data_IF_837128255538
#
_entry.id   IF_837128255538
#
_cell.length_a   1.000
_cell.length_b   1.000
_cell.length_c   1.000
_cell.angle_alpha   90.00
_cell.angle_beta   90.00
_cell.angle_gamma   90.00
#
_symmetry.space_group_name_H-M   'P 1'
#
loop_
_entity.id
_entity.type
_entity.pdbx_description
1 polymer ?
#
# COMPACT_ATOMS: atom_id res chain seq x y z
N UNK A 1 -10.41 8.85 7.13
CA UNK A 1 -9.09 8.18 5.57
C UNK A 1 -8.33 8.75 4.75
N UNK A 2 -8.90 9.67 4.03
CA UNK A 2 -8.33 10.55 3.02
C UNK A 2 -7.72 11.76 4.16
N UNK A 3 -8.35 12.42 4.75
CA UNK A 3 -7.93 13.50 5.66
C UNK A 3 -6.25 13.16 6.28
N UNK A 4 -6.13 11.37 7.21
CA UNK A 4 -4.96 11.29 7.12
C UNK A 4 -3.57 11.10 5.97
N UNK A 5 -4.43 10.65 4.84
CA UNK A 5 -3.83 10.61 3.54
C UNK A 5 -3.15 11.90 3.24
N UNK A 6 -3.79 13.30 3.22
CA UNK A 6 -3.44 14.18 3.03
C UNK A 6 -2.61 15.08 3.84
N UNK A 7 -2.50 14.26 5.29
CA UNK A 7 -1.79 15.12 6.51
C UNK A 7 -2.58 16.22 7.05
N UNK A 8 -3.73 16.42 6.74
CA UNK A 8 -4.57 17.61 7.04
C UNK A 8 -4.83 17.53 8.19
N UNK A 9 -5.30 18.73 9.26
CA UNK A 9 -5.11 18.42 10.44
C UNK A 9 -6.65 18.48 10.45
N UNK A 10 -7.77 19.30 9.90
CA UNK A 10 -9.17 19.41 9.85
C UNK A 10 -10.08 18.61 9.08
N UNK A 11 -11.37 18.23 9.48
CA UNK A 11 -12.15 17.57 8.71
C UNK A 11 -12.96 18.46 7.82
N UNK A 12 -13.18 19.78 8.10
CA UNK A 12 -13.51 20.61 7.33
C UNK A 12 -12.70 20.91 6.24
N UNK A 13 -11.19 21.10 5.97
CA UNK A 13 -10.15 21.40 5.61
C UNK A 13 -10.60 20.53 4.03
N UNK A 14 -10.38 19.01 4.97
CA UNK A 14 -10.50 17.80 3.65
C UNK A 14 -11.85 18.24 3.09
N UNK A 15 -12.99 18.59 3.62
CA UNK A 15 -14.14 18.23 3.20
C UNK A 15 -14.23 19.74 1.85
N UNK A 16 -13.71 20.96 2.54
CA UNK A 16 -13.91 21.80 1.28
C UNK A 16 -12.81 21.41 0.48
N UNK A 17 -11.69 20.92 0.44
CA UNK A 17 -10.88 20.59 -0.63
C UNK A 17 -11.70 19.73 -1.69
N UNK A 18 -12.53 18.56 -0.93
CA UNK A 18 -13.58 17.85 -1.61
C UNK A 18 -14.25 18.39 -2.30
N UNK A 19 -15.26 19.55 -1.93
CA UNK A 19 -16.13 20.46 -2.86
C UNK A 19 -15.77 20.63 -4.21
N UNK A 20 -14.28 21.33 -3.48
CA UNK A 20 -13.47 22.23 -5.04
C UNK A 20 -13.31 21.30 -6.07
N UNK A 21 -12.41 19.92 -5.54
CA UNK A 21 -12.00 18.75 -6.09
C UNK A 21 -13.40 18.12 -7.76
N UNK A 22 -14.63 17.90 -6.34
CA UNK A 22 -15.98 17.80 -7.38
C UNK A 22 -16.55 18.75 -8.00
N UNK A 23 -16.03 20.17 -7.55
CA UNK A 23 -17.05 20.82 -8.66
C UNK A 23 -16.08 20.97 -10.16
N UNK A 24 -14.67 20.97 -9.99
CA UNK A 24 -13.94 20.64 -11.29
C UNK A 24 -13.96 19.33 -11.75
N UNK A 25 -14.75 18.40 -11.69
CA UNK A 25 -15.49 17.30 -11.67
C UNK A 25 -14.33 16.10 -12.13
N UNK A 26 -13.45 16.09 -11.08
CA UNK A 26 -11.95 15.35 -10.76
C UNK A 26 -12.49 14.16 -10.23
N UNK A 27 -13.68 14.27 -9.22
CA UNK A 27 -13.97 13.35 -8.17
C UNK A 27 -15.41 13.55 -8.01
N UNK A 28 -15.93 11.88 -8.08
CA UNK A 28 -17.20 11.95 -7.61
C UNK A 28 -17.43 11.79 -5.99
N UNK A 29 -18.46 12.35 -5.42
CA UNK A 29 -18.75 11.66 -4.12
C UNK A 29 -19.41 10.20 -4.73
N UNK A 30 -19.57 9.19 -4.01
CA UNK A 30 -19.94 7.76 -3.95
C UNK A 30 -20.77 7.52 -2.64
N UNK A 31 -22.59 7.65 -2.68
CA UNK A 31 -22.80 7.51 -1.49
C UNK A 31 -23.32 6.01 -0.94
N UNK A 32 -22.28 5.07 -0.33
CA UNK A 32 -22.68 3.41 -0.54
C UNK A 32 -23.51 3.54 1.25
N UNK A 33 -24.61 2.86 1.07
CA UNK A 33 -25.62 2.26 2.24
C UNK A 33 -24.96 1.13 2.85
N UNK A 34 -24.39 0.79 4.03
CA UNK A 34 -24.06 -0.41 4.36
C UNK A 34 -24.68 -0.38 5.85
N UNK A 35 -25.31 -1.18 6.36
CA UNK A 35 -26.00 -1.33 7.29
C UNK A 35 -26.34 -0.50 8.27
N UNK A 36 -26.96 0.05 7.16
CA UNK A 36 -27.89 1.46 7.66
C UNK A 36 -27.21 2.54 7.95
N UNK A 37 -26.35 2.59 7.84
CA UNK A 37 -25.05 3.96 7.58
C UNK A 37 -24.67 4.23 6.30
N UNK A 38 -24.86 5.53 6.33
CA UNK A 38 -24.28 6.23 4.88
C UNK A 38 -22.87 6.50 5.15
N UNK A 39 -21.68 5.37 4.15
CA UNK A 39 -20.91 6.01 4.11
C UNK A 39 -20.48 6.70 2.94
N UNK A 40 -20.15 7.90 2.70
CA UNK A 40 -19.62 8.74 1.84
C UNK A 40 -18.09 8.60 1.52
N UNK A 41 -18.07 7.60 0.72
CA UNK A 41 -17.14 7.44 -0.11
C UNK A 41 -16.43 8.92 -1.57
N UNK A 42 -15.54 8.70 -2.12
CA UNK A 42 -14.77 9.24 -3.27
C UNK A 42 -14.36 8.58 -4.14
N UNK A 43 -14.53 9.00 -5.42
CA UNK A 43 -13.74 8.15 -6.45
C UNK A 43 -13.45 9.51 -7.39
N UNK A 44 -12.34 8.62 -7.87
CA UNK A 44 -11.77 9.56 -9.19
C UNK A 44 -12.34 9.58 -10.51
N UNK A 45 -12.82 10.59 -11.32
CA UNK A 45 -12.99 9.94 -12.71
C UNK A 45 -11.94 8.85 -13.17
N UNK A 46 -12.45 7.48 -14.29
CA UNK A 46 -11.08 7.17 -14.51
C UNK A 46 -10.10 7.89 -15.65
N UNK A 47 -11.00 8.47 -16.43
CA UNK A 47 -9.71 9.51 -17.69
C UNK A 47 -9.04 10.08 -16.40
N UNK A 48 -9.39 10.69 -15.69
CA UNK A 48 -8.34 11.38 -14.57
C UNK A 48 -7.32 11.26 -13.95
N UNK A 49 -7.89 9.63 -13.36
CA UNK A 49 -7.03 8.11 -13.23
C UNK A 49 -5.59 7.96 -13.97
N UNK A 50 -6.02 7.73 -15.08
CA UNK A 50 -5.48 7.41 -15.90
C UNK A 50 -4.46 7.96 -16.89
N UNK A 51 -4.75 9.41 -16.70
CA UNK A 51 -3.81 10.33 -16.90
C UNK A 51 -2.81 10.69 -16.08
N UNK A 52 -3.29 10.35 -14.52
CA UNK A 52 -2.38 10.62 -13.28
C UNK A 52 -1.12 9.43 -13.25
N UNK A 53 -1.88 8.43 -13.50
CA UNK A 53 -0.76 7.00 -13.64
C UNK A 53 -0.16 7.58 -14.80
N UNK A 54 -0.08 7.68 -15.73
CA UNK A 54 0.55 8.15 -16.90
C UNK A 54 1.35 9.26 -16.06
N UNK A 55 1.15 10.70 -16.08
CA UNK A 55 2.03 11.27 -14.99
C UNK A 55 2.75 11.38 -14.00
N UNK A 56 2.51 10.30 -13.26
CA UNK A 56 3.25 9.90 -12.57
C UNK A 56 4.72 9.08 -12.67
N UNK A 57 4.44 8.66 -14.12
CA UNK A 57 5.79 8.54 -14.70
C UNK A 57 7.17 7.84 -13.75
N UNK A 58 6.93 6.97 -13.12
CA UNK A 58 8.29 6.52 -11.97
C UNK A 58 8.40 6.66 -10.54
N UNK A 59 7.32 7.34 -10.41
CA UNK A 59 7.11 8.43 -8.98
C UNK A 59 5.67 7.25 -8.28
N UNK A 60 5.36 6.11 -9.10
CA UNK A 60 4.01 5.78 -8.08
C UNK A 60 4.67 5.07 -6.57
N UNK A 61 5.95 4.58 -7.11
CA UNK A 61 6.11 3.64 -5.62
C UNK A 61 6.14 4.84 -4.59
N UNK A 62 6.69 5.78 -4.81
CA UNK A 62 7.65 7.14 -3.85
C UNK A 62 6.15 7.43 -3.46
N UNK A 63 5.07 7.79 -4.39
CA UNK A 63 3.64 8.36 -4.11
C UNK A 63 3.12 7.52 -2.87
N UNK A 64 2.99 6.19 -3.43
CA UNK A 64 2.67 5.12 -2.66
C UNK A 64 3.06 5.05 -1.12
N UNK A 65 4.51 5.19 -1.34
CA UNK A 65 4.94 4.79 -0.21
C UNK A 65 4.85 6.08 0.86
N UNK A 66 4.86 7.31 0.27
CA UNK A 66 4.00 8.30 1.31
C UNK A 66 3.12 8.67 1.58
N UNK A 67 1.55 8.03 0.44
CA UNK A 67 0.53 7.61 1.32
C UNK A 67 0.34 6.63 2.19
N UNK A 68 1.16 5.47 2.50
CA UNK A 68 1.10 4.61 2.68
C UNK A 68 1.21 5.08 4.87
N UNK A 69 2.45 6.06 4.82
CA UNK A 69 3.74 6.95 6.15
C UNK A 69 2.45 7.46 6.52
N UNK A 70 1.46 8.24 5.38
CA UNK A 70 0.54 9.25 6.26
C UNK A 70 -0.72 8.81 6.39
N UNK A 71 -0.95 7.84 5.73
CA UNK A 71 -2.32 6.96 6.52
C UNK A 71 -2.07 5.92 7.44
N UNK A 72 -0.88 5.56 7.44
CA UNK A 72 -0.44 4.71 8.90
C UNK A 72 0.40 5.51 10.04
N UNK A 73 0.21 6.92 10.21
CA UNK A 73 0.36 7.77 11.57
C UNK A 73 -0.55 7.38 12.13
N UNK A 74 -0.59 6.32 13.50
CA UNK A 74 -1.55 6.52 14.27
C UNK A 74 -0.16 7.36 15.40
N UNK A 75 -1.29 7.84 16.00
CA UNK A 75 -0.10 8.68 17.14
C UNK A 75 -0.41 7.54 18.07
N UNK A 76 1.09 7.03 18.38
CA UNK A 76 2.05 6.41 19.36
C UNK A 76 2.83 7.44 20.06
N UNK A 77 1.92 7.27 20.90
CA UNK A 77 2.98 8.02 22.28
C UNK A 77 3.77 7.88 22.39
N UNK A 78 5.03 8.03 22.49
CA UNK A 78 6.18 7.93 22.14
C UNK A 78 7.22 7.04 22.75
N UNK A 79 6.39 6.48 23.47
CA UNK A 79 7.27 5.45 25.03
C UNK A 79 7.68 4.09 24.20
N UNK A 80 7.52 3.60 23.61
CA UNK A 80 8.17 2.15 23.49
C UNK A 80 8.97 1.79 22.07
N UNK A 81 10.32 1.32 22.82
CA UNK A 81 10.92 0.80 21.32
C UNK A 81 10.83 -0.56 21.57
N UNK A 82 10.08 -0.66 20.57
CA UNK A 82 10.23 -1.92 19.81
C UNK A 82 9.92 -2.10 18.40
N UNK A 83 10.67 -2.19 17.99
CA UNK A 83 11.05 -2.29 16.03
C UNK A 83 10.18 -3.73 15.63
N UNK A 84 8.97 -3.47 15.83
CA UNK A 84 7.84 -4.33 15.23
C UNK A 84 6.80 -3.39 15.24
N UNK A 85 6.89 -1.75 14.50
CA UNK A 85 5.54 -1.89 13.46
C UNK A 85 4.34 -2.02 14.05
N UNK A 86 3.85 -1.65 15.52
CA UNK A 86 2.85 -1.76 16.00
C UNK A 86 1.66 -1.12 15.37
N UNK A 87 1.62 -1.07 14.13
CA UNK A 87 0.16 -0.05 13.32
C UNK A 87 -0.38 -1.24 12.79
N UNK A 88 -0.50 -1.97 12.39
CA UNK A 88 -1.76 -3.18 12.25
C UNK A 88 -2.77 -3.63 13.25
N UNK A 89 -2.55 -3.01 14.50
CA UNK A 89 -2.75 -3.19 15.33
C UNK A 89 -4.48 -2.35 15.69
N UNK A 90 -5.22 -2.55 14.35
CA UNK A 90 -6.58 -1.59 14.20
C UNK A 90 -7.36 -1.29 15.43
N UNK A 91 -7.22 -0.55 15.59
CA UNK A 91 -8.19 -0.32 17.08
C UNK A 91 -9.58 -0.13 16.25
N UNK A 92 -10.71 -1.20 17.05
CA UNK A 92 -11.89 -1.52 17.05
C UNK A 92 -12.80 -0.42 15.92
N UNK A 93 -12.90 0.42 15.26
CA UNK A 93 -13.96 1.43 14.77
C UNK A 93 -13.28 1.47 13.19
N UNK A 94 -12.32 0.56 12.72
CA UNK A 94 -11.94 1.44 11.55
C UNK A 94 -12.69 0.42 9.85
N UNK A 95 -11.95 1.61 9.34
CA UNK A 95 -12.80 1.15 7.80
C UNK A 95 -12.86 0.22 6.77
N UNK A 96 -13.48 -0.54 6.31
CA UNK A 96 -13.38 -1.87 5.18
C UNK A 96 -12.14 -1.58 3.98
N UNK A 97 -12.07 0.14 4.04
CA UNK A 97 -11.17 0.48 2.92
C UNK A 97 -10.22 -0.20 3.49
N UNK A 98 -9.18 0.05 4.65
CA UNK A 98 -7.63 -0.56 5.42
C UNK A 98 -7.91 -1.70 4.58
N UNK A 99 -8.52 -2.69 5.22
CA UNK A 99 -8.75 -4.43 5.08
C UNK A 99 -8.38 -4.50 3.38
N UNK A 100 -9.38 -4.11 2.45
CA UNK A 100 -9.22 -4.34 1.24
C UNK A 100 -8.15 -3.73 0.19
N UNK A 101 -7.28 -2.92 1.09
CA UNK A 101 -6.65 -2.31 0.06
C UNK A 101 -5.14 -1.93 0.74
N UNK A 102 -5.22 -2.98 1.63
CA UNK A 102 -3.78 -2.33 2.69
C UNK A 102 -2.74 -3.06 1.82
N UNK A 103 -2.78 -4.36 1.31
CA UNK A 103 -2.17 -5.58 0.82
C UNK A 103 -1.34 -4.80 -0.66
N UNK A 104 -2.39 -4.38 -1.57
CA UNK A 104 -2.71 -4.12 -2.91
C UNK A 104 -1.29 -2.58 -2.91
N UNK A 105 -1.68 -2.20 -1.74
CA UNK A 105 -0.65 -0.89 -2.08
C UNK A 105 0.75 -0.86 -1.16
N UNK A 106 0.86 -1.96 -0.24
CA UNK A 106 2.10 -2.65 0.02
C UNK A 106 2.69 -3.04 -1.03
N UNK A 107 2.24 -4.01 -1.59
CA UNK A 107 2.69 -4.51 -2.79
C UNK A 107 3.26 -3.20 -3.89
N UNK A 108 2.01 -2.43 -4.34
CA UNK A 108 2.51 -1.01 -5.35
C UNK A 108 3.79 -0.12 -4.70
N UNK A 109 3.88 -0.17 -3.38
CA UNK A 109 4.81 0.83 -2.81
C UNK A 109 6.20 -0.28 -3.08
N UNK A 110 6.39 -1.26 -3.48
CA UNK A 110 7.60 -2.62 -3.78
C UNK A 110 7.88 -2.82 -1.81
N UNK A 111 7.12 -2.62 -1.11
CA UNK A 111 6.88 -2.73 0.16
C UNK A 111 6.65 -4.51 0.65
N UNK A 112 7.16 -5.24 -0.35
CA UNK A 112 6.81 -6.69 -0.34
C UNK A 112 7.17 -7.70 1.33
N UNK A 113 8.38 -7.09 1.73
CA UNK A 113 8.26 -7.71 3.09
C UNK A 113 7.39 -7.31 4.47
N UNK A 114 7.18 -6.02 3.83
CA UNK A 114 6.06 -5.80 4.79
C UNK A 114 4.54 -6.35 4.92
N UNK A 115 4.51 -6.47 3.90
CA UNK A 115 3.11 -7.30 2.80
C UNK A 115 3.03 -8.72 3.76
N UNK A 116 4.47 -9.62 3.78
CA UNK A 116 4.47 -10.30 3.97
C UNK A 116 4.71 -10.50 5.43
N UNK A 117 5.00 -9.34 6.53
CA UNK A 117 4.89 -9.23 7.87
C UNK A 117 3.55 -9.54 8.17
N UNK A 118 2.61 -8.65 7.37
CA UNK A 118 1.44 -8.15 8.24
C UNK A 118 0.87 -9.15 7.69
N UNK A 119 0.83 -10.28 6.49
CA UNK A 119 0.16 -11.53 6.14
C UNK A 119 0.15 -12.98 7.03
N UNK A 120 1.07 -12.47 7.92
CA UNK A 120 1.81 -13.62 8.19
C UNK A 120 1.37 -13.40 9.83
N UNK A 121 1.09 -12.51 10.16
CA UNK A 121 0.40 -11.71 11.56
C UNK A 121 -0.58 -12.66 11.51
N UNK A 122 -0.54 -13.36 13.09
CA UNK A 122 -2.57 -13.92 13.18
C UNK A 122 -3.32 -12.98 13.62
N UNK A 123 -3.01 -11.89 14.43
CA UNK A 123 -4.22 -10.85 14.86
C UNK A 123 -4.29 -10.54 13.46
N UNK A 124 -3.49 -9.62 12.53
CA UNK A 124 -4.04 -9.16 11.66
C UNK A 124 -5.17 -10.35 10.70
N UNK A 125 -4.60 -11.63 10.28
CA UNK A 125 -5.03 -12.53 9.47
C UNK A 125 -6.77 -13.08 10.46
N UNK A 126 -6.69 -13.26 11.49
CA UNK A 126 -7.79 -12.82 11.94
C UNK A 126 -9.20 -11.96 11.65
N UNK A 127 -8.71 -10.63 12.13
CA UNK A 127 -9.68 -9.40 11.59
C UNK A 127 -9.99 -9.46 10.08
N UNK A 128 -8.66 -9.66 9.12
CA UNK A 128 -8.91 -9.62 8.25
C UNK A 128 -10.08 -10.71 7.73
N UNK A 129 -9.91 -11.79 8.24
CA UNK A 129 -10.83 -12.88 7.59
C UNK A 129 -12.41 -12.78 8.74
N UNK A 130 -12.60 -11.81 9.53
CA UNK A 130 -13.61 -11.31 10.07
C UNK A 130 -14.32 -10.14 9.34
N UNK A 131 -13.21 -9.48 9.08
CA UNK A 131 -13.89 -7.98 8.19
C UNK A 131 -14.27 -8.32 6.28
N UNK A 132 -12.66 -8.14 6.12
CA UNK A 132 -12.61 -8.71 4.63
C UNK A 132 -13.31 -9.67 4.12
N UNK A 133 -12.91 -11.05 5.09
CA UNK A 133 -13.92 -12.36 4.47
C UNK A 133 -12.68 -13.24 3.89
N UNK A 134 -12.62 -14.64 3.69
CA UNK A 134 -11.51 -15.48 3.76
C UNK A 134 -11.40 -15.52 2.15
N UNK A 135 -12.25 -15.18 1.45
CA UNK A 135 -11.78 -14.81 -0.28
C UNK A 135 -10.72 -13.96 -0.08
N UNK A 136 -11.06 -12.93 0.42
CA UNK A 136 -9.99 -11.42 -0.01
C UNK A 136 -8.72 -12.13 1.16
N UNK A 137 -8.49 -12.62 1.96
CA UNK A 137 -7.91 -12.77 2.78
C UNK A 137 -6.13 -14.14 2.20
N UNK A 138 -7.14 -14.67 1.19
CA UNK A 138 -6.74 -16.25 0.35
C UNK A 138 -6.22 -15.13 -0.74
N UNK A 139 -7.33 -14.08 -1.46
CA UNK A 139 -6.02 -13.42 -2.20
C UNK A 139 -5.32 -12.61 -2.09
N UNK A 140 -5.05 -12.26 -0.75
CA UNK A 140 -3.82 -11.37 -0.16
C UNK A 140 -2.79 -12.08 -0.08
N UNK A 141 -2.76 -13.48 0.32
CA UNK A 141 -1.59 -14.43 0.11
C UNK A 141 -1.42 -14.76 -0.72
N UNK A 142 -2.26 -14.87 -1.88
CA UNK A 142 -1.34 -15.45 -3.20
C UNK A 142 -0.69 -13.76 -4.06
N UNK A 143 -1.19 -12.85 -3.92
CA UNK A 143 -0.65 -11.73 -4.09
C UNK A 143 1.07 -11.53 -3.74
N UNK A 144 1.03 -11.45 -2.45
CA UNK A 144 1.99 -11.48 -1.63
C UNK A 144 3.37 -12.58 -1.97
N UNK A 145 2.83 -14.02 -2.08
CA UNK A 145 3.29 -15.21 -2.57
C UNK A 145 3.99 -14.91 -3.85
N UNK A 146 3.01 -14.38 -5.08
CA UNK A 146 3.89 -13.89 -6.44
C UNK A 146 4.48 -12.72 -6.44
N UNK A 147 3.97 -11.99 -5.47
CA UNK A 147 5.28 -10.92 -5.53
C UNK A 147 6.93 -11.48 -4.68
N UNK A 148 6.61 -12.61 -3.99
CA UNK A 148 8.23 -12.91 -3.50
C UNK A 148 8.70 -13.55 -4.42
N UNK A 149 7.57 -14.11 -5.01
CA UNK A 149 8.57 -15.25 -6.05
C UNK A 149 9.57 -14.66 -7.20
N UNK A 150 8.53 -13.41 -7.85
CA UNK A 150 8.64 -12.10 -8.90
C UNK A 150 10.33 -11.65 -8.28
N UNK A 151 10.55 -11.27 -6.97
CA UNK A 151 11.09 -10.60 -6.47
C UNK A 151 13.11 -11.49 -5.70
N UNK A 152 12.30 -12.84 -5.48
CA UNK A 152 13.52 -13.99 -5.50
C UNK A 152 14.22 -14.27 -6.68
N UNK A 153 13.32 -14.40 -8.26
CA UNK A 153 14.16 -14.65 -9.20
C UNK A 153 14.44 -13.33 -9.97
N UNK A 154 14.59 -12.32 -9.53
CA UNK A 154 14.76 -10.98 -10.26
C UNK A 154 16.37 -11.10 -9.35
N UNK A 155 16.45 -11.42 -8.02
CA UNK A 155 17.74 -11.57 -7.46
C UNK A 155 18.54 -12.71 -7.91
N UNK A 156 18.33 -13.81 -7.92
CA UNK A 156 18.68 -15.22 -9.21
C UNK A 156 19.14 -14.38 -9.90
N UNK A 157 19.00 -13.77 -10.67
CA UNK A 157 19.26 -13.13 -12.10
C UNK A 157 20.53 -12.53 -12.26
N UNK A 158 20.47 -11.08 -10.59
CA UNK A 158 21.18 -10.52 -10.42
C UNK A 158 22.68 -11.00 -10.29
N UNK A 159 22.21 -11.93 -9.18
CA UNK A 159 23.63 -13.03 -9.02
C UNK A 159 24.23 -13.46 -9.88
N UNK A 160 23.28 -13.85 -10.59
CA UNK A 160 24.20 -15.09 -12.01
C UNK A 160 25.03 -14.19 -12.63
N UNK A 161 24.15 -13.01 -13.60
CA UNK A 161 25.15 -11.45 -13.65
C UNK A 161 25.99 -11.16 -13.16
N UNK A 162 26.13 -11.15 -12.29
CA UNK A 162 27.10 -10.63 -11.28
C UNK A 162 28.56 -11.59 -11.23
N UNK A 163 28.29 -12.79 -10.94
CA UNK A 163 28.97 -14.00 -10.88
C UNK A 163 29.56 -14.53 -12.26
N UNK A 164 28.50 -13.87 -13.58
CA UNK A 164 29.73 -14.10 -14.77
C UNK A 164 30.76 -13.01 -14.93
N UNK A 165 30.23 -12.15 -15.21
CA UNK A 165 30.93 -10.74 -15.05
C UNK A 165 32.22 -10.62 -14.29
N UNK A 166 32.38 -11.24 -12.98
CA UNK A 166 33.45 -11.56 -12.34
C UNK A 166 34.27 -12.72 -12.97
N UNK A 167 33.80 -13.76 -13.13
CA UNK A 167 34.38 -14.51 -14.23
C UNK A 167 34.91 -14.40 -15.00
N UNK A 168 34.48 -13.32 -16.22
CA UNK A 168 34.91 -12.86 -17.45
C UNK A 168 36.09 -12.01 -17.22
N UNK A 169 36.11 -11.16 -15.66
CA UNK A 169 37.34 -9.97 -15.27
C UNK A 169 38.44 -10.84 -14.90
N UNK A 170 38.46 -12.35 -13.90
CA UNK A 170 39.04 -13.20 -13.91
C UNK A 170 39.75 -13.81 -14.88
N UNK A 171 38.91 -14.24 -16.16
CA UNK A 171 39.58 -14.81 -17.33
C UNK A 171 40.48 -13.74 -18.45
N UNK A 172 40.38 -12.48 -18.05
CA UNK A 172 41.51 -11.42 -18.73
C UNK A 172 42.39 -11.13 -17.59
N UNK A 173 42.72 -11.17 -16.75
CA UNK A 173 43.94 -11.10 -15.10
C UNK A 173 44.74 -12.52 -15.67
N UNK A 174 44.13 -13.81 -16.08
CA UNK A 174 44.94 -14.80 -16.55
C UNK A 174 45.78 -14.54 -17.76
N UNK A 175 45.55 -13.83 -18.66
CA UNK A 175 46.30 -13.43 -20.11
C UNK A 175 47.28 -12.53 -20.09
N UNK A 176 47.23 -11.95 -18.66
CA UNK A 176 48.58 -10.92 -18.42
C UNK A 176 49.15 -11.41 -17.88
#
# INVERSE_FOLDING_TARGET
MLQRSWGMDGESETQDAMEILSDMGLVKQDVRQKKGREEIGVRLHYLVNDHFAIKANGRKEELQKRLLNNSMRVECEENEVDWCREWWRVREKEDMYVYQNIVPQLLEGNMVMEAKALVLDPGWTVQQMRCGGRRHTMNDYSEVIGALEKRNSERDEEEVRSGSSMIEALGFLRKL
#
